data_IF_528116651455
#
_entry.id   IF_528116651455
#
_cell.length_a   1.000
_cell.length_b   1.000
_cell.length_c   1.000
_cell.angle_alpha   90.00
_cell.angle_beta   90.00
_cell.angle_gamma   90.00
#
_symmetry.space_group_name_H-M   'P 1'
#
loop_
_entity.id
_entity.type
_entity.pdbx_description
1 polymer ?
#
# COMPACT_ATOMS: atom_id res chain seq x y z
N UNK A 1 5.19 -5.39 0.62
CA UNK A 1 6.12 -4.17 0.69
C UNK A 1 7.00 -3.94 1.65
N UNK A 2 7.83 -3.37 2.11
CA UNK A 2 8.80 -2.93 3.36
C UNK A 2 9.37 -1.04 2.50
N UNK A 3 9.36 -0.41 3.27
CA UNK A 3 9.94 0.92 2.60
C UNK A 3 11.10 0.88 4.14
N UNK A 4 12.01 1.14 3.20
CA UNK A 4 13.35 1.40 3.85
C UNK A 4 13.59 3.19 4.30
N UNK A 5 13.27 3.87 5.83
CA UNK A 5 13.33 4.89 5.44
C UNK A 5 14.67 5.51 5.64
N UNK A 6 15.25 6.44 5.38
CA UNK A 6 16.10 7.32 5.30
C UNK A 6 16.80 8.13 6.74
N UNK A 7 16.84 8.44 7.60
CA UNK A 7 15.98 9.04 8.86
C UNK A 7 16.99 10.72 8.30
N UNK A 8 16.76 11.79 8.85
CA UNK A 8 17.54 13.15 8.37
C UNK A 8 18.02 13.17 6.98
N UNK A 9 17.06 12.80 6.01
CA UNK A 9 17.04 13.03 4.56
C UNK A 9 16.31 14.38 4.00
N UNK A 10 17.07 14.70 3.22
CA UNK A 10 15.78 16.11 2.44
C UNK A 10 14.38 15.79 2.16
N UNK A 11 14.18 14.48 1.87
CA UNK A 11 12.95 14.25 1.26
C UNK A 11 12.19 13.64 2.87
N UNK A 12 11.09 14.47 3.23
CA UNK A 12 10.57 13.93 4.67
C UNK A 12 9.96 12.65 4.61
N UNK A 13 9.92 11.84 5.95
CA UNK A 13 9.43 10.49 5.74
C UNK A 13 8.12 10.43 5.49
N UNK A 14 7.18 11.22 5.80
CA UNK A 14 5.99 10.94 4.96
C UNK A 14 6.20 10.54 3.44
N UNK A 15 6.83 11.54 2.50
CA UNK A 15 6.76 10.83 1.36
C UNK A 15 7.65 9.87 0.86
N UNK A 16 8.46 9.45 2.01
CA UNK A 16 9.36 8.12 1.69
C UNK A 16 8.13 7.07 1.59
N UNK A 17 7.09 7.18 2.89
CA UNK A 17 6.18 6.30 2.75
C UNK A 17 5.04 6.28 1.51
N UNK A 18 5.18 7.67 1.45
CA UNK A 18 3.90 7.46 0.22
C UNK A 18 4.60 6.95 -0.85
N UNK A 19 5.60 6.84 -1.47
CA UNK A 19 6.47 6.71 -2.15
C UNK A 19 6.22 5.19 -2.41
N UNK A 20 6.53 4.57 -1.41
CA UNK A 20 6.38 3.26 -0.68
C UNK A 20 4.93 1.98 -1.31
N UNK A 21 3.85 3.66 -0.80
CA UNK A 21 2.68 2.98 -0.96
C UNK A 21 2.12 3.39 -2.38
N UNK A 22 2.60 3.98 -3.24
CA UNK A 22 2.87 4.16 -4.55
C UNK A 22 3.14 2.72 -5.09
N UNK A 23 4.24 2.18 -5.17
CA UNK A 23 4.55 0.85 -5.46
C UNK A 23 3.72 -0.58 -5.44
N UNK A 24 3.18 -0.31 -4.24
CA UNK A 24 2.16 -0.97 -3.53
C UNK A 24 0.88 -1.40 -4.52
N UNK A 25 0.53 0.37 -4.75
CA UNK A 25 -0.51 0.62 -6.03
C UNK A 25 -0.23 0.07 -7.33
N UNK A 26 0.91 0.49 -7.32
CA UNK A 26 1.14 -0.05 -8.72
C UNK A 26 1.49 -1.16 -9.13
N UNK A 27 1.93 -2.52 -7.94
CA UNK A 27 1.77 -3.52 -8.03
C UNK A 27 0.21 -4.07 -8.36
N UNK A 28 -0.39 -3.73 -7.73
CA UNK A 28 -2.07 -3.86 -7.84
C UNK A 28 -2.66 -3.79 -9.54
N UNK A 29 -1.98 -2.90 -10.42
CA UNK A 29 -2.38 -2.24 -11.31
C UNK A 29 -1.53 -3.48 -12.54
N UNK A 30 -1.06 -3.28 -12.07
CA UNK A 30 0.44 -4.67 -13.10
C UNK A 30 0.11 -5.91 -12.80
N UNK A 31 -0.65 -6.50 -11.52
CA UNK A 31 -1.36 -7.66 -11.83
C UNK A 31 -2.61 -7.47 -12.40
N UNK A 32 -3.39 -7.00 -12.36
CA UNK A 32 -4.68 -6.61 -12.96
C UNK A 32 -4.46 -6.75 -14.76
N UNK A 33 -3.20 -5.82 -14.95
CA UNK A 33 -3.32 -5.72 -16.46
C UNK A 33 -2.51 -7.45 -16.72
N UNK A 34 -2.23 -8.26 -16.27
CA UNK A 34 -1.88 -9.29 -16.32
C UNK A 34 -2.55 -10.73 -16.12
N UNK A 35 -4.00 -10.04 -16.07
CA UNK A 35 -5.17 -11.04 -15.55
C UNK A 35 -5.20 -11.79 -14.54
N UNK A 36 -4.49 -11.11 -13.26
CA UNK A 36 -4.35 -11.86 -11.74
C UNK A 36 -5.31 -10.96 -11.27
N UNK A 37 -5.95 -11.66 -9.99
CA UNK A 37 -6.38 -10.78 -8.84
C UNK A 37 -5.43 -10.22 -7.69
N UNK A 38 -5.86 -9.01 -7.20
CA UNK A 38 -4.77 -8.31 -6.25
C UNK A 38 -5.04 -7.58 -5.34
N UNK A 39 -4.76 -7.77 -4.03
CA UNK A 39 -5.29 -6.71 -2.99
C UNK A 39 -4.08 -6.43 -1.86
N UNK A 40 -4.23 -5.37 -1.60
CA UNK A 40 -3.27 -4.84 -0.70
C UNK A 40 -4.11 -4.66 0.66
N UNK A 41 -3.14 -4.83 1.50
CA UNK A 41 -3.87 -5.67 2.77
C UNK A 41 -2.65 -5.08 3.92
N UNK A 42 -2.72 -4.47 5.53
CA UNK A 42 -2.12 -5.06 6.37
C UNK A 42 -2.36 -6.07 7.00
N UNK A 43 -3.81 -5.46 7.79
CA UNK A 43 -4.08 -6.51 9.40
C UNK A 43 -3.10 -6.31 10.45
N UNK A 44 -3.60 -6.95 11.71
CA UNK A 44 -3.05 -7.24 12.37
C UNK A 44 -1.09 -7.36 12.73
N UNK A 45 -0.66 -8.94 11.53
CA UNK A 45 0.31 -9.11 11.99
C UNK A 45 1.48 -7.80 10.50
N UNK A 46 0.65 -7.26 10.18
CA UNK A 46 1.51 -5.65 9.97
C UNK A 46 2.42 -4.93 10.81
N UNK A 47 1.77 -5.02 12.10
CA UNK A 47 2.07 -4.05 13.02
C UNK A 47 2.46 -4.88 14.37
N UNK A 48 2.35 -6.34 14.30
CA UNK A 48 3.26 -7.23 15.21
C UNK A 48 4.19 -7.33 15.21
N UNK A 49 5.53 -7.11 16.55
CA UNK A 49 6.46 -7.02 16.71
C UNK A 49 7.21 -8.28 16.13
N UNK A 50 6.55 -9.63 16.84
CA UNK A 50 6.86 -10.67 16.76
C UNK A 50 7.01 -10.97 15.04
N UNK A 51 5.84 -10.66 14.65
CA UNK A 51 5.95 -10.79 12.92
C UNK A 51 7.23 -9.87 12.16
N UNK A 52 6.95 -8.86 12.74
CA UNK A 52 8.38 -7.83 11.53
C UNK A 52 9.69 -8.18 12.40
N UNK A 53 9.86 -9.06 13.02
CA UNK A 53 11.14 -9.47 13.42
C UNK A 53 11.53 -10.85 12.87
N UNK A 54 10.86 -11.95 12.73
CA UNK A 54 10.79 -12.59 11.96
C UNK A 54 11.01 -12.25 10.16
N UNK A 55 10.13 -11.69 9.49
CA UNK A 55 10.42 -11.11 8.53
C UNK A 55 11.60 -10.42 8.06
N UNK A 56 12.59 -9.62 9.23
CA UNK A 56 14.05 -9.70 9.01
C UNK A 56 14.01 -7.97 8.74
N UNK A 57 12.93 -7.08 9.45
CA UNK A 57 12.67 -5.62 9.23
C UNK A 57 13.84 -5.14 10.07
N UNK A 58 14.56 -4.36 9.84
CA UNK A 58 15.53 -3.46 10.32
C UNK A 58 14.84 -1.74 11.14
N UNK A 59 15.39 -1.76 11.84
CA UNK A 59 14.62 -0.51 13.21
C UNK A 59 14.09 0.63 11.95
N UNK A 60 14.76 1.06 11.26
CA UNK A 60 14.48 2.18 10.15
C UNK A 60 13.50 1.20 8.97
N UNK A 61 12.75 0.04 8.94
CA UNK A 61 12.08 -0.49 8.03
C UNK A 61 11.07 -0.13 8.21
N UNK A 62 9.70 0.44 7.36
CA UNK A 62 8.30 -0.23 7.58
C UNK A 62 7.83 -1.12 6.73
N UNK A 63 6.84 -2.18 7.32
CA UNK A 63 5.72 -3.07 6.33
C UNK A 63 4.84 -2.12 6.28
N UNK A 64 4.87 -1.80 4.64
CA UNK A 64 3.56 -0.91 3.95
C UNK A 64 2.32 -2.17 3.93
N UNK A 65 2.25 -3.20 4.24
CA UNK A 65 1.23 -4.22 3.71
C UNK A 65 2.06 -5.16 2.99
N UNK A 66 0.84 -6.25 3.22
CA UNK A 66 0.85 -7.39 2.51
C UNK A 66 0.44 -7.37 0.70
N UNK A 67 0.90 -7.74 0.03
CA UNK A 67 -0.03 -7.53 -1.26
C UNK A 67 -0.11 -8.95 -2.05
N UNK A 68 -1.02 -8.94 -2.23
CA UNK A 68 -1.64 -10.68 -2.69
C UNK A 68 -1.75 -10.71 -3.89
N UNK A 69 -1.67 -11.68 -4.41
CA UNK A 69 -1.31 -11.75 -5.82
C UNK A 69 -1.51 -13.00 -6.59
N UNK A 70 -2.99 -13.35 -7.10
CA UNK A 70 -3.18 -14.70 -7.44
C UNK A 70 -4.54 -15.18 -8.64
N UNK A 71 -5.12 -16.31 -9.07
CA UNK A 71 -5.50 -16.33 -9.89
C UNK A 71 -6.81 -16.27 -9.08
N UNK A 72 -7.88 -14.90 -8.98
CA UNK A 72 -9.11 -15.18 -8.06
C UNK A 72 -9.97 -16.60 -8.39
N UNK A 73 -10.80 -16.81 -7.22
CA UNK A 73 -11.80 -18.21 -7.33
C UNK A 73 -12.81 -17.38 -7.87
N UNK A 74 -13.13 -16.51 -7.77
CA UNK A 74 -14.44 -15.99 -8.08
C UNK A 74 -14.29 -14.09 -8.59
N UNK A 75 -15.32 -13.44 -9.16
CA UNK A 75 -15.30 -12.10 -8.97
C UNK A 75 -15.13 -11.31 -8.08
N UNK A 76 -14.86 -10.49 -7.25
CA UNK A 76 -14.64 -9.41 -6.58
C UNK A 76 -16.05 -8.70 -6.25
N UNK A 77 -17.18 -8.43 -5.67
CA UNK A 77 -18.19 -7.50 -5.89
C UNK A 77 -17.44 -6.58 -6.39
N UNK A 78 -18.27 -5.06 -6.32
CA UNK A 78 -17.88 -3.88 -6.91
C UNK A 78 -18.46 -3.30 -5.09
N UNK A 79 -17.44 -2.53 -4.73
CA UNK A 79 -17.77 -1.84 -3.88
C UNK A 79 -18.62 -0.24 -4.16
N UNK A 80 -19.38 -0.14 -2.70
CA UNK A 80 -19.89 1.30 -2.90
C UNK A 80 -18.72 2.37 -3.04
N UNK A 81 -18.45 3.56 -3.72
CA UNK A 81 -17.76 4.63 -4.16
C UNK A 81 -18.49 5.95 -3.90
N UNK A 82 -17.73 6.16 -2.81
CA UNK A 82 -17.73 8.07 -3.09
C UNK A 82 -18.23 8.59 -4.46
N UNK A 83 -18.98 9.34 -4.79
CA UNK A 83 -19.29 10.25 -6.06
C UNK A 83 -17.80 11.30 -5.90
N UNK A 84 -17.09 11.53 -6.97
CA UNK A 84 -15.95 12.30 -7.11
C UNK A 84 -16.57 13.52 -7.06
N UNK A 85 -17.76 13.98 -7.60
CA UNK A 85 -18.05 15.39 -7.15
C UNK A 85 -18.07 15.89 -6.08
N UNK A 86 -18.42 15.20 -5.08
CA UNK A 86 -18.70 15.67 -3.36
C UNK A 86 -17.13 15.37 -3.10
N UNK A 87 -16.33 15.44 -3.77
CA UNK A 87 -15.02 15.14 -2.84
C UNK A 87 -14.21 16.61 -3.38
N UNK A 88 -14.55 17.13 -4.57
CA UNK A 88 -13.74 18.00 -5.21
C UNK A 88 -14.58 19.27 -4.94
N UNK A 89 -13.40 20.19 -4.82
CA UNK A 89 -13.51 21.45 -4.27
C UNK A 89 -12.51 22.15 -5.03
N UNK A 90 -13.08 23.66 -5.78
CA UNK A 90 -12.54 24.54 -6.18
C UNK A 90 -11.69 25.50 -5.15
N UNK A 91 -10.32 25.70 -5.82
CA UNK A 91 -9.95 26.51 -4.69
C UNK A 91 -10.15 28.29 -4.94
N UNK A 92 -10.60 29.14 -4.90
CA UNK A 92 -10.91 30.34 -4.27
C UNK A 92 -9.85 30.86 -3.92
N UNK A 93 -8.77 32.24 -4.41
CA UNK A 93 -8.06 33.16 -3.88
C UNK A 93 -8.17 34.29 -3.92
#
# INVERSE_FOLDING_TARGET
VIAKLTPGHKVPEIEQLLSGGAVCFAMLQAAQAQGFGAQWLTGWAAYDPVVLARLGLAENERLLGFVHIGTPAETAPERDRPDPRDLLTDLSL
#
